data_IF_714785994485
#
_entry.id   IF_714785994485
#
_cell.length_a   1.000
_cell.length_b   1.000
_cell.length_c   1.000
_cell.angle_alpha   90.00
_cell.angle_beta   90.00
_cell.angle_gamma   90.00
#
_symmetry.space_group_name_H-M   'P 1'
#
loop_
_entity.id
_entity.type
_entity.pdbx_description
1 polymer ?
#
# COMPACT_ATOMS: atom_id res chain seq x y z
N UNK A 1 -11.46 1.47 -5.63
CA UNK A 1 -10.54 1.86 -6.66
C UNK A 1 -10.64 3.08 -7.40
N UNK A 2 -9.27 2.89 -7.79
CA UNK A 2 -8.27 4.08 -8.14
C UNK A 2 -8.94 5.10 -9.09
N UNK A 3 -9.88 4.93 -10.11
CA UNK A 3 -10.60 5.57 -10.39
C UNK A 3 -11.47 6.56 -9.36
N UNK A 4 -12.11 5.85 -8.12
CA UNK A 4 -12.54 6.30 -7.40
C UNK A 4 -12.00 7.43 -6.31
N UNK A 5 -10.94 6.90 -6.29
CA UNK A 5 -9.65 7.69 -5.25
C UNK A 5 -9.38 9.01 -6.06
N UNK A 6 -8.84 8.51 -7.22
CA UNK A 6 -8.61 9.90 -8.18
C UNK A 6 -9.83 11.43 -8.15
N UNK A 7 -11.13 10.62 -8.35
CA UNK A 7 -12.08 11.06 -8.87
C UNK A 7 -12.35 12.47 -7.43
N UNK A 8 -12.30 11.90 -5.92
CA UNK A 8 -12.01 12.73 -4.77
C UNK A 8 -10.88 13.27 -4.61
N UNK A 9 -9.79 12.63 -4.86
CA UNK A 9 -8.51 12.96 -4.52
C UNK A 9 -8.24 14.63 -4.07
N UNK A 10 -8.24 15.58 -5.15
CA UNK A 10 -8.75 16.81 -4.81
C UNK A 10 -9.70 17.53 -3.24
N UNK A 11 -10.55 17.00 -3.49
CA UNK A 11 -11.80 16.92 -1.98
C UNK A 11 -11.13 16.09 -0.94
N UNK A 12 -10.99 15.55 -0.84
CA UNK A 12 -10.64 14.32 0.22
C UNK A 12 -9.59 14.11 0.92
N UNK A 13 -8.27 14.51 -0.21
CA UNK A 13 -6.91 14.58 0.44
C UNK A 13 -6.07 15.63 0.84
N UNK A 14 -6.20 16.36 -0.74
CA UNK A 14 -5.80 17.67 -0.87
C UNK A 14 -5.94 18.83 0.61
N UNK A 15 -6.81 19.33 1.23
CA UNK A 15 -7.80 19.79 2.02
C UNK A 15 -7.08 19.55 3.58
N UNK A 16 -6.34 18.17 3.59
CA UNK A 16 -5.60 18.06 4.94
C UNK A 16 -4.50 17.99 4.61
N UNK A 17 -4.01 18.46 3.93
CA UNK A 17 -2.05 18.66 3.01
C UNK A 17 -1.76 17.72 4.13
N UNK A 18 -1.23 16.59 4.23
CA UNK A 18 -0.73 15.44 5.03
C UNK A 18 0.56 15.63 4.36
N UNK A 19 1.53 15.09 5.41
CA UNK A 19 2.97 15.05 4.99
C UNK A 19 3.26 14.04 3.85
N UNK A 20 2.57 12.72 4.12
CA UNK A 20 2.95 11.60 3.72
C UNK A 20 1.77 10.75 3.17
N UNK A 21 1.43 10.38 2.08
CA UNK A 21 -0.01 9.56 1.45
C UNK A 21 0.55 8.05 1.11
N UNK A 22 0.01 6.86 1.70
CA UNK A 22 -0.32 5.81 1.17
C UNK A 22 -1.58 5.53 0.38
N UNK A 23 -1.04 5.11 -0.96
CA UNK A 23 -1.61 4.58 -2.33
C UNK A 23 -2.36 2.93 -2.08
N UNK A 24 -3.60 2.63 -1.89
CA UNK A 24 -3.34 1.39 -2.20
C UNK A 24 -5.22 0.98 -2.43
N UNK A 25 -4.81 0.38 -3.63
CA UNK A 25 -6.52 -0.08 -4.58
C UNK A 25 -6.15 -1.04 -5.73
N UNK A 26 -4.75 -1.76 -5.95
CA UNK A 26 -5.13 -2.80 -7.01
C UNK A 26 -5.51 -3.62 -6.34
N UNK A 27 -5.99 -3.83 -5.43
CA UNK A 27 -6.85 -5.08 -5.25
C UNK A 27 -8.39 -5.41 -5.73
N UNK A 28 -8.97 -4.02 -5.72
CA UNK A 28 -10.17 -3.42 -6.11
C UNK A 28 -10.37 -2.85 -7.73
N UNK A 29 -8.74 -2.54 -8.71
CA UNK A 29 -8.60 -2.50 -9.42
C UNK A 29 -8.48 -3.44 -10.88
N UNK A 30 -8.80 -4.89 -10.34
CA UNK A 30 -9.30 -6.09 -11.48
C UNK A 30 -10.37 -5.45 -12.53
N UNK A 31 -11.33 -5.06 -12.44
CA UNK A 31 -12.31 -4.66 -12.99
C UNK A 31 -11.82 -3.35 -14.14
N UNK A 32 -10.74 -2.65 -13.76
CA UNK A 32 -10.40 -1.67 -14.75
C UNK A 32 -8.92 -2.98 -15.85
N UNK A 33 -9.01 -1.75 -16.68
CA UNK A 33 -7.42 -2.23 -17.70
C UNK A 33 -6.40 -1.79 -17.16
N UNK A 34 -5.48 -2.39 -17.20
CA UNK A 34 -3.86 -2.07 -16.50
C UNK A 34 -3.76 -0.51 -17.20
N UNK A 35 -3.89 -0.21 -18.28
CA UNK A 35 -3.79 1.27 -19.00
C UNK A 35 -4.48 1.99 -18.33
N UNK A 36 -6.25 1.84 -18.07
CA UNK A 36 -7.20 2.89 -17.27
C UNK A 36 -6.57 2.82 -15.33
N UNK A 37 -6.30 1.68 -14.89
CA UNK A 37 -5.63 1.78 -13.66
C UNK A 37 -4.72 2.85 -13.69
N UNK A 38 -3.46 2.71 -14.61
CA UNK A 38 -1.96 3.46 -14.19
C UNK A 38 -2.91 4.73 -14.62
N UNK A 39 -3.65 5.11 -15.33
CA UNK A 39 -3.89 6.63 -15.67
C UNK A 39 -4.49 7.29 -14.44
N UNK A 40 -5.10 6.50 -13.72
CA UNK A 40 -5.79 7.15 -12.04
C UNK A 40 -4.88 6.71 -10.96
N UNK A 41 -4.17 6.42 -11.04
CA UNK A 41 -2.90 5.92 -9.86
C UNK A 41 -2.17 7.44 -10.22
N UNK A 42 -1.31 6.97 -11.55
CA UNK A 42 -0.47 8.38 -11.98
C UNK A 42 -1.07 10.05 -11.39
N UNK A 43 -2.30 10.39 -11.82
CA UNK A 43 -3.20 11.29 -11.69
C UNK A 43 -3.13 11.46 -9.89
N UNK A 44 -3.01 10.27 -9.35
CA UNK A 44 -2.94 10.75 -7.39
C UNK A 44 -1.57 10.89 -7.26
N UNK A 45 -0.44 10.42 -7.66
CA UNK A 45 0.70 10.61 -7.77
C UNK A 45 1.30 11.84 -8.12
N UNK A 46 0.96 12.31 -9.28
CA UNK A 46 1.21 14.17 -9.41
C UNK A 46 0.72 14.59 -8.93
N UNK A 47 -0.98 14.50 -8.81
CA UNK A 47 -1.04 15.64 -7.38
C UNK A 47 -0.47 15.46 -6.37
N UNK A 48 -0.29 14.49 -5.97
CA UNK A 48 -0.03 14.70 -4.44
C UNK A 48 1.78 15.27 -4.65
N UNK A 49 2.61 14.69 -5.27
CA UNK A 49 3.90 15.43 -5.44
C UNK A 49 3.82 16.95 -5.58
N UNK A 50 3.04 17.95 -6.60
CA UNK A 50 2.80 19.24 -7.02
C UNK A 50 2.63 19.90 -5.78
N UNK A 51 1.87 19.03 -4.80
CA UNK A 51 1.04 19.85 -3.07
C UNK A 51 2.29 19.18 -2.61
N UNK A 52 3.78 18.63 -2.83
CA UNK A 52 4.51 18.30 -1.70
C UNK A 52 4.26 17.24 -0.72
N UNK A 53 3.28 16.33 -0.97
CA UNK A 53 3.07 15.28 -0.63
C UNK A 53 4.04 13.95 -0.54
N UNK A 54 4.72 13.55 0.24
CA UNK A 54 5.66 12.14 -0.05
C UNK A 54 4.23 11.04 -0.26
N UNK A 55 5.04 10.27 -0.90
CA UNK A 55 3.89 9.26 -1.40
C UNK A 55 4.62 7.66 -0.96
N UNK A 56 3.82 6.96 -0.70
CA UNK A 56 4.01 5.35 -1.12
C UNK A 56 3.06 4.87 -1.39
N UNK A 57 3.52 4.02 -2.48
CA UNK A 57 2.60 3.22 -3.15
C UNK A 57 2.66 1.56 -2.22
N UNK A 58 1.38 0.96 -2.64
CA UNK A 58 1.61 -0.32 -1.98
C UNK A 58 0.67 -1.44 -2.95
N UNK A 59 1.53 -2.34 -3.10
CA UNK A 59 1.12 -3.93 -3.56
C UNK A 59 -0.10 -4.15 -3.22
N UNK A 60 -1.03 -4.90 -3.86
CA UNK A 60 -2.28 -5.46 -3.05
C UNK A 60 -1.59 -6.57 -2.49
N UNK A 61 -2.34 -6.86 -1.49
CA UNK A 61 -2.27 -7.95 -0.34
C UNK A 61 -3.05 -9.25 -1.38
N UNK A 62 -2.70 -10.71 -1.08
CA UNK A 62 -3.26 -11.86 -2.29
C UNK A 62 -4.80 -11.84 -1.77
N UNK A 63 -4.92 -12.50 -3.10
CA UNK A 63 -6.37 -13.17 -3.68
C UNK A 63 -6.49 -14.69 -3.57
N UNK A 64 -7.09 -15.56 -2.18
CA UNK A 64 -6.92 -16.73 -2.43
C UNK A 64 -7.94 -17.53 -3.55
N UNK A 65 -7.90 -17.13 -4.09
CA UNK A 65 -8.84 -17.72 -5.43
C UNK A 65 -7.75 -17.62 -6.89
N UNK A 66 -6.79 -16.73 -6.38
CA UNK A 66 -5.67 -16.89 -7.45
C UNK A 66 -4.31 -18.22 -7.20
N UNK A 67 -3.50 -18.25 -7.94
CA UNK A 67 -2.28 -18.75 -7.39
C UNK A 67 -0.88 -17.79 -7.60
N UNK A 68 -0.85 -16.80 -6.62
CA UNK A 68 -0.12 -16.09 -5.86
C UNK A 68 1.03 -16.45 -6.87
N UNK A 69 1.73 -17.33 -7.04
CA UNK A 69 3.16 -17.63 -7.55
C UNK A 69 2.98 -17.82 -9.11
N UNK A 70 2.32 -17.59 -9.32
CA UNK A 70 1.98 -17.30 -11.35
C UNK A 70 1.83 -16.29 -11.72
N UNK A 71 2.97 -15.44 -12.49
CA UNK A 71 3.14 -14.67 -12.63
C UNK A 71 2.36 -13.99 -13.96
N UNK A 72 1.07 -15.05 -14.47
CA UNK A 72 0.14 -14.44 -15.26
C UNK A 72 -1.03 -14.14 -14.69
N UNK A 73 -0.89 -14.46 -13.21
CA UNK A 73 -1.91 -14.24 -12.97
C UNK A 73 -2.78 -12.97 -12.91
N UNK A 74 -4.05 -12.20 -12.69
CA UNK A 74 -4.20 -11.09 -12.69
C UNK A 74 -3.64 -9.71 -11.80
N UNK A 75 -3.80 -10.35 -10.62
CA UNK A 75 -3.26 -9.63 -9.72
C UNK A 75 -1.81 -9.11 -9.79
N UNK A 76 -0.64 -10.26 -10.29
CA UNK A 76 0.24 -10.15 -10.46
C UNK A 76 0.73 -9.22 -11.23
N UNK A 77 0.06 -8.67 -12.43
CA UNK A 77 -0.27 -7.97 -13.21
C UNK A 77 -0.45 -6.37 -12.69
N UNK A 78 -1.05 -6.07 -11.96
CA UNK A 78 -1.68 -5.06 -11.02
C UNK A 78 -0.59 -4.51 -9.87
N UNK A 79 -0.24 -5.45 -9.63
CA UNK A 79 1.43 -5.72 -8.72
C UNK A 79 2.11 -5.28 -9.48
N UNK A 80 2.66 -5.41 -10.47
CA UNK A 80 3.77 -4.99 -11.45
C UNK A 80 3.64 -3.39 -11.79
N UNK A 81 2.65 -3.20 -12.04
CA UNK A 81 1.78 -1.85 -12.24
C UNK A 81 2.72 -1.06 -11.20
N UNK A 82 2.06 -1.22 -9.86
CA UNK A 82 2.07 -0.20 -8.75
C UNK A 82 3.83 -0.06 -9.06
N UNK A 83 4.72 -1.38 -9.57
CA UNK A 83 6.23 -1.56 -8.73
C UNK A 83 6.75 -0.33 -9.83
N UNK A 84 6.00 -0.67 -11.34
CA UNK A 84 6.75 0.37 -12.06
C UNK A 84 6.19 2.10 -11.57
N UNK A 85 5.52 2.16 -11.16
CA UNK A 85 4.96 3.47 -10.91
C UNK A 85 5.23 3.86 -10.36
N UNK A 86 5.84 3.08 -9.00
CA UNK A 86 7.06 3.44 -7.77
C UNK A 86 8.53 3.93 -8.27
N UNK A 87 8.90 3.48 -9.49
CA UNK A 87 9.96 3.41 -9.92
C UNK A 87 10.06 4.84 -10.96
N UNK A 88 8.84 4.79 -11.56
CA UNK A 88 8.70 5.79 -12.65
C UNK A 88 8.61 7.48 -12.15
N UNK A 89 7.92 7.89 -10.38
CA UNK A 89 7.85 8.66 -9.80
C UNK A 89 9.04 8.94 -8.87
N UNK A 90 9.69 7.72 -8.24
CA UNK A 90 10.55 7.49 -7.14
C UNK A 90 9.93 8.11 -6.01
N UNK A 91 9.04 7.27 -5.74
CA UNK A 91 8.06 7.28 -4.23
C UNK A 91 8.32 5.92 -3.76
N UNK A 92 7.91 6.09 -2.53
CA UNK A 92 7.91 4.92 -1.61
C UNK A 92 7.22 3.73 -2.03
N UNK A 93 7.58 2.72 -1.92
CA UNK A 93 6.78 0.79 -2.03
C UNK A 93 6.83 0.18 -1.16
N UNK A 94 5.46 -0.48 -0.67
CA UNK A 94 5.26 -0.96 0.34
C UNK A 94 4.70 -2.67 -0.31
N UNK A 95 6.01 -3.62 -1.02
CA UNK A 95 5.76 -4.81 -1.61
C UNK A 95 5.16 -5.71 -0.79
N UNK A 96 3.97 -5.49 -0.64
CA UNK A 96 2.81 -6.65 0.80
C UNK A 96 3.11 -7.76 -0.33
N UNK A 97 2.38 -7.61 -1.68
CA UNK A 97 2.03 -9.13 -2.78
C UNK A 97 3.89 -9.51 -3.01
N UNK A 98 4.81 -8.94 -3.15
CA UNK A 98 5.61 -9.82 -3.37
C UNK A 98 6.12 -10.53 -1.30
N UNK A 99 6.06 -10.42 -0.88
CA UNK A 99 5.85 -10.66 1.01
C UNK A 99 5.42 -12.08 1.01
N UNK A 100 4.16 -11.64 -0.01
CA UNK A 100 2.81 -12.87 0.45
C UNK A 100 3.55 -13.86 -0.66
N UNK A 101 3.97 -13.73 -1.82
CA UNK A 101 4.54 -14.51 -2.59
C UNK A 101 5.80 -15.18 -2.52
N UNK A 102 6.73 -14.57 -1.66
CA UNK A 102 7.82 -15.37 -0.98
C UNK A 102 7.54 -16.62 -0.41
N UNK A 103 6.76 -16.35 0.88
CA UNK A 103 6.12 -17.11 1.60
C UNK A 103 5.15 -18.26 0.69
N UNK A 104 4.40 -18.19 -0.08
CA UNK A 104 4.20 -19.34 -0.87
C UNK A 104 5.35 -19.81 -1.53
N UNK A 105 6.05 -19.58 -2.22
CA UNK A 105 7.35 -20.05 -3.01
C UNK A 105 7.83 -20.84 -1.52
N UNK A 106 7.79 -20.35 -0.56
CA UNK A 106 8.79 -21.38 0.68
C UNK A 106 7.93 -22.55 0.99
N UNK A 107 6.34 -22.76 0.31
CA UNK A 107 5.87 -23.71 1.06
C UNK A 107 4.62 -23.01 2.06
N UNK A 108 4.27 -21.94 2.26
CA UNK A 108 3.63 -21.96 3.29
C UNK A 108 2.30 -21.89 2.41
N UNK A 109 0.84 -22.19 3.52
CA UNK A 109 -0.42 -22.05 3.33
C UNK A 109 -0.42 -20.34 3.29
N UNK A 110 -0.79 -19.70 1.99
CA UNK A 110 -1.40 -18.30 2.51
C UNK A 110 -2.77 -18.36 3.28
N UNK A 111 -3.26 -19.04 2.74
CA UNK A 111 -4.83 -19.06 4.00
C UNK A 111 -4.76 -18.70 5.24
N UNK A 112 -3.73 -19.15 5.68
CA UNK A 112 -3.36 -18.93 7.11
C UNK A 112 -3.15 -17.33 7.75
N UNK A 113 -2.74 -16.42 6.79
CA UNK A 113 -2.96 -14.74 6.54
C UNK A 113 -3.86 -14.34 6.54
N UNK A 114 -5.01 -14.65 6.02
CA UNK A 114 -6.23 -14.59 5.36
C UNK A 114 -7.16 -14.82 5.98
N UNK A 115 -8.50 -13.66 6.27
CA UNK A 115 -9.95 -13.98 7.14
C UNK A 115 -11.20 -14.21 6.01
N UNK A 116 -10.51 -13.60 4.82
CA UNK A 116 -11.49 -13.90 3.64
C UNK A 116 -9.84 -14.23 2.42
N UNK A 117 -11.13 -14.90 1.33
CA UNK A 117 -10.19 -14.57 0.08
C UNK A 117 -9.25 -13.85 0.17
N UNK A 118 -9.51 -12.72 0.29
CA UNK A 118 -8.74 -11.31 -0.52
C UNK A 118 -8.60 -10.21 0.66
N UNK A 119 -8.88 -10.68 2.04
CA UNK A 119 -8.60 -9.79 3.58
C UNK A 119 -7.65 -10.45 4.27
N UNK A 120 -6.70 -10.20 4.66
CA UNK A 120 -6.56 -10.29 5.89
C UNK A 120 -6.48 -10.81 6.63
N UNK A 121 -5.98 -11.52 7.85
CA UNK A 121 -6.36 -11.41 9.14
C UNK A 121 -5.46 -10.61 9.84
N UNK A 122 -5.22 -11.11 11.28
CA UNK A 122 -4.17 -10.24 12.07
C UNK A 122 -3.00 -10.88 11.78
N UNK A 123 -2.58 -11.76 11.52
CA UNK A 123 -1.24 -12.46 11.16
C UNK A 123 -0.76 -11.82 9.66
N UNK A 124 -1.94 -11.31 8.69
CA UNK A 124 -1.37 -11.21 7.34
C UNK A 124 -1.46 -9.56 7.39
N UNK A 125 -2.49 -8.83 8.53
CA UNK A 125 -1.77 -7.31 8.67
C UNK A 125 -0.48 -7.22 9.52
N UNK A 126 -0.02 -7.88 10.30
CA UNK A 126 1.27 -7.81 10.67
C UNK A 126 2.26 -8.08 9.84
N UNK A 127 2.30 -8.92 8.89
CA UNK A 127 3.74 -8.82 7.51
C UNK A 127 3.30 -7.36 7.16
N UNK A 128 1.83 -6.59 7.11
CA UNK A 128 1.97 -5.63 5.87
C UNK A 128 2.61 -4.36 6.83
N UNK A 129 2.61 -4.19 8.13
CA UNK A 129 2.96 -3.21 8.91
C UNK A 129 3.88 -3.21 9.25
N UNK A 130 4.48 -4.52 9.77
CA UNK A 130 6.18 -5.01 9.44
C UNK A 130 6.99 -4.31 8.69
N UNK A 131 6.32 -3.95 7.34
CA UNK A 131 7.08 -3.91 5.90
C UNK A 131 7.10 -2.30 5.79
N UNK A 132 6.13 -1.90 6.25
CA UNK A 132 5.42 -0.52 6.54
C UNK A 132 6.25 0.19 7.46
N UNK A 133 6.65 -0.68 8.46
CA UNK A 133 7.37 0.28 9.49
C UNK A 133 8.91 0.09 8.80
N UNK A 134 9.44 -0.35 8.05
CA UNK A 134 10.73 -0.35 7.52
C UNK A 134 10.94 0.57 6.84
N UNK A 135 10.11 1.50 6.39
CA UNK A 135 10.50 3.13 6.07
C UNK A 135 10.73 3.86 7.10
N UNK A 136 10.51 3.78 8.35
CA UNK A 136 10.42 4.80 9.76
C UNK A 136 11.43 3.55 10.78
N UNK A 137 12.35 3.37 9.97
CA UNK A 137 13.55 2.52 11.22
C UNK A 137 14.68 4.25 11.24
N UNK A 138 14.79 4.87 10.60
CA UNK A 138 16.10 5.50 10.99
C UNK A 138 15.43 6.35 12.11
N UNK A 139 14.19 6.40 12.40
CA UNK A 139 13.56 7.29 14.03
C UNK A 139 14.55 6.52 15.24
N UNK A 140 15.78 6.60 15.66
CA UNK A 140 16.31 5.84 16.77
C UNK A 140 15.60 6.23 17.99
N UNK A 141 14.73 5.22 18.50
CA UNK A 141 14.02 6.03 19.77
C UNK A 141 14.55 5.32 20.66
N UNK A 142 15.54 6.40 21.54
CA UNK A 142 16.23 6.03 22.10
C UNK A 142 15.29 5.01 23.54
N UNK A 143 13.93 5.74 23.45
CA UNK A 143 13.39 5.03 24.72
C UNK A 143 12.06 4.61 24.13
N UNK A 144 11.23 3.64 24.94
CA UNK A 144 9.69 3.48 24.21
C UNK A 144 8.87 4.88 24.68
N UNK A 145 8.99 5.54 25.63
CA UNK A 145 8.31 7.13 25.88
C UNK A 145 8.55 7.67 24.77
N UNK A 146 10.02 7.77 23.96
CA UNK A 146 9.76 9.33 23.01
C UNK A 146 9.52 9.06 21.84
N UNK A 147 8.96 7.72 21.07
CA UNK A 147 8.66 7.06 19.85
C UNK A 147 7.23 7.92 19.64
N UNK A 148 6.43 7.76 20.93
CA UNK A 148 4.85 8.25 20.60
C UNK A 148 4.66 9.93 20.71
N UNK A 149 5.93 10.46 21.91
CA UNK A 149 5.95 11.72 21.54
C UNK A 149 6.65 12.30 20.32
N UNK A 150 7.77 11.91 20.02
CA UNK A 150 8.22 12.11 18.46
C UNK A 150 7.65 12.37 16.63
N UNK A 151 6.29 10.84 16.72
CA UNK A 151 5.44 11.25 16.13
C UNK A 151 4.67 12.67 15.80
N UNK A 152 5.05 13.26 14.68
CA UNK A 152 4.24 14.40 14.52
C UNK A 152 2.37 14.23 15.00
N UNK A 153 1.64 15.20 15.34
CA UNK A 153 0.31 14.86 15.70
C UNK A 153 -0.62 14.45 14.49
N UNK A 154 -0.30 14.92 13.56
CA UNK A 154 -0.83 14.22 12.32
C UNK A 154 -0.20 12.48 11.43
N UNK A 155 0.47 12.24 11.99
CA UNK A 155 1.12 10.68 12.15
C UNK A 155 -0.30 10.04 12.50
N UNK A 156 0.09 10.52 14.45
CA UNK A 156 -0.99 9.87 14.96
C UNK A 156 -2.28 9.75 14.85
N UNK A 157 -2.80 10.41 14.10
CA UNK A 157 -4.74 10.48 13.82
C UNK A 157 -4.69 9.89 12.77
N UNK A 158 -3.58 9.50 11.97
CA UNK A 158 -4.03 7.92 10.77
C UNK A 158 -3.74 7.28 11.26
N UNK A 159 -2.78 6.63 12.46
CA UNK A 159 -3.17 5.52 13.33
C UNK A 159 -4.06 5.18 13.94
N UNK A 160 -4.66 6.12 14.65
CA UNK A 160 -5.51 5.74 15.63
C UNK A 160 -7.17 5.94 14.32
N UNK A 161 -7.32 6.39 13.13
CA UNK A 161 -8.39 6.07 12.86
C UNK A 161 -8.37 4.49 11.78
N UNK A 162 -7.08 3.73 12.39
CA UNK A 162 -7.12 2.21 11.58
C UNK A 162 -7.85 1.33 12.07
N UNK A 163 -7.49 1.43 14.17
CA UNK A 163 -8.35 0.60 14.89
C UNK A 163 -9.90 0.99 14.41
#
# INVERSE_FOLDING_TARGET
TARKGAQRFASDVLPHKPDLLFIDYSLNDRALSLEEARSYWASMIESALENNIKVILCTPTPDTTEDITDDAAPLAAHAEQVRELAETYHVGLVDSYALFKAKALAGEDISRYMSQNNHPNAQGHRLVADEILTWFTSLSVETEGDFVDSLEPRLLSIITEME
#
